data_IF_716793969939
#
_entry.id   IF_716793969939
#
_cell.length_a   1.000
_cell.length_b   1.000
_cell.length_c   1.000
_cell.angle_alpha   90.00
_cell.angle_beta   90.00
_cell.angle_gamma   90.00
#
_symmetry.space_group_name_H-M   'P 1'
#
loop_
_entity.id
_entity.type
_entity.pdbx_description
1 polymer ?
#
# COMPACT_ATOMS: atom_id res chain seq x y z
N UNK A 1 -4.34 17.07 12.09
CA UNK A 1 -3.47 16.00 12.39
C UNK A 1 -3.54 15.33 10.46
N UNK A 2 -2.26 15.37 10.13
CA UNK A 2 -2.54 14.61 8.80
C UNK A 2 -2.37 13.39 8.59
N UNK A 3 -3.36 12.64 8.53
CA UNK A 3 -3.71 11.35 8.61
C UNK A 3 -2.43 10.32 7.42
N UNK A 4 -1.89 9.71 8.19
CA UNK A 4 -0.89 8.88 7.77
C UNK A 4 -1.31 7.71 6.80
N UNK A 5 -1.52 7.82 5.24
CA UNK A 5 -1.88 6.54 5.08
C UNK A 5 -0.94 5.52 4.62
N UNK A 6 -0.31 4.99 6.05
CA UNK A 6 0.88 4.18 6.24
C UNK A 6 0.45 2.48 6.19
N UNK A 7 -0.90 2.10 5.92
CA UNK A 7 -1.06 0.94 5.85
C UNK A 7 -1.93 0.90 4.46
N UNK A 8 -1.38 -0.79 4.10
CA UNK A 8 -1.88 -0.90 2.34
C UNK A 8 -2.11 -2.41 2.43
N UNK A 9 -3.73 -2.56 1.68
CA UNK A 9 -4.36 -3.67 1.91
C UNK A 9 -4.46 -4.23 0.45
N UNK A 10 -4.14 -5.65 0.03
CA UNK A 10 -4.21 -6.03 -1.08
C UNK A 10 -5.58 -6.83 -1.63
N UNK A 11 -5.66 -7.00 -2.32
CA UNK A 11 -7.01 -7.97 -2.58
C UNK A 11 -6.43 -8.69 -3.65
N UNK A 12 -7.69 -10.10 -3.67
CA UNK A 12 -7.41 -10.74 -4.91
C UNK A 12 -8.57 -10.44 -6.16
N UNK A 13 -9.37 -9.10 -5.78
CA UNK A 13 -10.57 -9.29 -6.56
C UNK A 13 -10.61 -7.12 -6.66
N UNK A 14 -10.90 -6.55 -7.73
CA UNK A 14 -11.32 -5.12 -7.62
C UNK A 14 -12.69 -4.72 -6.45
N UNK A 15 -13.66 -5.93 -6.88
CA UNK A 15 -14.40 -5.50 -6.43
C UNK A 15 -14.30 -5.60 -4.78
N UNK A 16 -13.59 -6.45 -4.08
CA UNK A 16 -13.14 -6.44 -2.67
C UNK A 16 -12.38 -5.11 -2.66
N UNK A 17 -11.84 -4.81 -3.17
CA UNK A 17 -11.00 -3.13 -2.91
C UNK A 17 -12.05 -2.16 -3.02
N UNK A 18 -12.92 -2.05 -3.66
CA UNK A 18 -13.86 -1.15 -3.98
C UNK A 18 -14.79 -1.04 -1.96
N UNK A 19 -15.36 -2.44 -2.49
CA UNK A 19 -16.38 -2.59 -0.89
C UNK A 19 -15.49 -2.56 0.25
N UNK A 20 -14.32 -2.39 0.18
CA UNK A 20 -13.43 -2.55 1.60
C UNK A 20 -13.55 -1.10 1.66
N UNK A 21 -13.50 -0.12 0.83
CA UNK A 21 -13.08 1.88 0.78
C UNK A 21 -14.78 2.19 1.58
N UNK A 22 -15.70 1.35 0.60
CA UNK A 22 -17.13 1.65 0.62
C UNK A 22 -17.03 1.57 2.14
N UNK A 23 -16.99 0.56 2.85
CA UNK A 23 -17.39 0.36 4.07
C UNK A 23 -16.49 0.86 5.30
N UNK A 24 -15.06 1.02 5.23
CA UNK A 24 -14.28 2.03 5.69
C UNK A 24 -14.62 3.60 5.66
N UNK A 25 -15.18 4.50 4.42
CA UNK A 25 -15.45 5.29 4.62
C UNK A 25 -16.89 5.42 5.49
N UNK A 26 -17.80 5.00 5.28
CA UNK A 26 -18.75 4.52 6.26
C UNK A 26 -18.82 4.72 7.34
N UNK A 27 -18.20 3.65 7.96
CA UNK A 27 -17.30 3.72 9.88
C UNK A 27 -15.93 5.19 9.69
N UNK A 28 -16.38 6.16 9.10
CA UNK A 28 -15.52 6.83 8.90
C UNK A 28 -13.84 6.85 9.48
N UNK A 29 -13.80 6.06 8.20
CA UNK A 29 -12.07 5.90 8.85
C UNK A 29 -12.06 6.68 7.28
N UNK A 30 -10.50 7.47 7.07
CA UNK A 30 -9.73 7.69 5.76
C UNK A 30 -9.17 6.37 5.13
N UNK A 31 -9.31 6.59 3.97
CA UNK A 31 -9.05 5.37 3.03
C UNK A 31 -9.12 6.41 1.81
N UNK A 32 -7.73 5.20 0.63
CA UNK A 32 -7.55 5.83 -0.45
C UNK A 32 -7.50 4.94 -1.24
N UNK A 33 -8.13 4.68 -2.29
CA UNK A 33 -8.21 3.70 -3.38
C UNK A 33 -6.66 4.18 -4.06
N UNK A 34 -6.04 3.05 -4.18
CA UNK A 34 -4.52 3.25 -5.05
C UNK A 34 -4.44 2.11 -6.38
N UNK A 35 -3.96 2.48 -7.32
CA UNK A 35 -3.65 1.85 -8.41
C UNK A 35 -3.00 0.62 -7.58
N UNK A 36 -3.05 -0.37 -7.55
CA UNK A 36 -1.63 -0.92 -6.67
C UNK A 36 -0.79 -1.52 -7.97
N UNK A 37 0.71 -1.16 -7.80
CA UNK A 37 1.75 -1.29 -8.44
C UNK A 37 1.56 -2.86 -8.90
N UNK A 38 1.77 -3.55 -10.35
CA UNK A 38 1.53 -4.55 -10.95
C UNK A 38 2.24 -5.47 -10.07
N UNK A 39 3.17 -5.46 -9.55
CA UNK A 39 4.47 -6.38 -8.97
C UNK A 39 3.67 -6.64 -7.39
N UNK A 40 2.22 -5.93 -7.04
CA UNK A 40 1.90 -6.13 -5.72
C UNK A 40 0.86 -7.74 -5.70
N UNK A 41 -0.30 -7.40 -7.00
CA UNK A 41 -0.89 -8.27 -7.13
C UNK A 41 -1.08 -8.43 -8.95
N UNK A 42 -0.67 -9.81 -9.39
CA UNK A 42 -1.00 -9.65 -10.88
C UNK A 42 -2.57 -10.01 -11.25
N UNK A 43 -3.29 -10.22 -10.35
CA UNK A 43 -5.26 -10.33 -10.56
C UNK A 43 -5.57 -9.08 -10.40
N UNK A 44 -5.52 -8.38 -9.62
CA UNK A 44 -6.24 -6.76 -10.10
C UNK A 44 -5.22 -6.08 -9.24
N UNK A 45 -4.83 -4.62 -9.93
CA UNK A 45 -4.16 -3.76 -10.24
C UNK A 45 -4.54 -2.52 -8.63
N UNK A 46 -5.70 -3.42 -7.87
CA UNK A 46 -6.41 -1.90 -6.96
C UNK A 46 -5.73 -2.48 -5.71
N UNK A 47 -5.29 -1.67 -4.71
CA UNK A 47 -5.10 -1.70 -3.26
C UNK A 47 -5.70 -0.70 -2.42
N UNK A 48 -5.89 -1.03 -1.19
CA UNK A 48 -6.41 0.40 0.13
C UNK A 48 -6.00 0.62 0.59
N UNK A 49 -5.44 2.05 0.13
CA UNK A 49 -4.78 2.48 1.34
C UNK A 49 -5.26 2.60 2.67
N UNK A 50 -4.58 2.90 3.88
CA UNK A 50 -5.57 3.15 5.35
C UNK A 50 -4.38 3.59 6.05
N UNK A 51 -4.87 4.09 7.64
CA UNK A 51 -3.94 4.09 8.73
C UNK A 51 -3.58 3.20 9.55
N UNK A 52 -2.49 2.49 9.84
CA UNK A 52 -2.02 1.21 9.68
C UNK A 52 -2.24 1.22 11.31
N UNK A 53 -2.13 2.25 12.13
CA UNK A 53 -2.67 2.47 13.62
C UNK A 53 -4.06 2.18 13.69
N UNK A 54 -4.97 2.02 13.20
CA UNK A 54 -6.51 1.50 13.32
C UNK A 54 -6.90 0.52 12.47
N UNK A 55 -5.35 -0.76 12.27
CA UNK A 55 -5.55 -1.29 11.36
C UNK A 55 -6.81 -2.65 11.93
N UNK A 56 -6.29 -2.78 13.53
CA UNK A 56 -7.16 -3.78 14.29
C UNK A 56 -9.18 -3.59 14.22
N UNK A 57 -8.98 -2.16 14.21
CA UNK A 57 -10.86 -1.53 14.14
C UNK A 57 -11.19 -2.11 12.37
N UNK A 58 -10.03 -1.33 11.66
CA UNK A 58 -10.38 -1.38 9.70
C UNK A 58 -10.87 -3.12 9.89
N UNK A 59 -9.88 -3.86 10.14
CA UNK A 59 -10.31 -5.19 10.18
C UNK A 59 -11.71 -6.17 10.81
N UNK A 60 -11.89 -5.66 11.91
CA UNK A 60 -12.90 -5.33 12.31
C UNK A 60 -14.09 -5.46 11.64
N UNK A 61 -14.01 -3.97 10.84
CA UNK A 61 -15.32 -3.39 10.47
C UNK A 61 -15.58 -4.07 9.01
N UNK A 62 -13.90 -4.59 8.17
CA UNK A 62 -13.78 -5.41 7.51
C UNK A 62 -14.78 -7.04 8.05
N UNK A 63 -14.52 -7.00 8.40
CA UNK A 63 -15.08 -8.97 8.84
C UNK A 63 -16.37 -8.80 8.86
N UNK A 64 -16.84 -7.75 10.02
CA UNK A 64 -18.24 -7.31 10.01
C UNK A 64 -19.27 -7.15 8.84
N UNK A 65 -18.67 -6.89 8.03
CA UNK A 65 -19.04 -6.84 6.62
C UNK A 65 -18.84 -7.90 5.32
N UNK A 66 -17.82 -8.78 5.96
CA UNK A 66 -18.04 -10.06 4.82
C UNK A 66 -16.91 -9.68 4.27
N UNK A 67 -16.27 -8.16 4.28
CA UNK A 67 -15.42 -8.21 3.19
C UNK A 67 -13.74 -9.09 3.24
N UNK A 68 -13.50 -9.58 2.67
CA UNK A 68 -12.74 -10.69 2.09
C UNK A 68 -11.36 -10.03 1.84
N UNK A 69 -10.07 -9.82 2.65
CA UNK A 69 -8.71 -9.39 2.41
C UNK A 69 -7.84 -10.46 2.19
N UNK A 70 -6.85 -9.95 1.26
CA UNK A 70 -5.52 -10.67 0.71
C UNK A 70 -4.61 -10.55 2.38
N UNK A 71 -3.95 -9.63 2.03
CA UNK A 71 -2.88 -8.98 3.03
C UNK A 71 -2.93 -7.35 3.29
N UNK A 72 -2.15 -7.62 4.66
CA UNK A 72 -2.25 -6.07 5.16
C UNK A 72 -0.57 -6.01 5.38
N UNK A 73 0.00 -4.89 4.05
CA UNK A 73 0.97 -4.72 4.03
C UNK A 73 1.43 -2.81 4.41
N UNK A 74 2.47 -3.08 5.52
CA UNK A 74 2.94 -1.11 5.83
C UNK A 74 3.38 -0.81 4.18
N UNK A 75 2.61 0.22 4.09
CA UNK A 75 3.05 0.50 3.35
C UNK A 75 4.10 2.02 3.94
N UNK A 76 5.23 2.12 3.38
CA UNK A 76 5.66 3.80 3.73
C UNK A 76 5.84 4.39 2.36
N UNK A 77 4.57 5.82 2.57
CA UNK A 77 5.10 6.50 1.18
C UNK A 77 6.11 6.70 1.32
N UNK A 78 6.18 6.54 -0.25
CA UNK A 78 7.99 6.47 -0.60
C UNK A 78 7.74 8.67 -0.75
N UNK A 79 8.49 9.00 0.42
CA UNK A 79 8.64 10.32 1.30
C UNK A 79 10.08 11.07 0.45
N UNK A 80 10.53 10.39 -0.82
CA UNK A 80 11.06 11.28 -1.73
C UNK A 80 10.31 11.89 -2.43
N UNK A 81 10.06 13.23 -1.60
CA UNK A 81 10.16 14.69 -2.15
C UNK A 81 11.15 13.94 -3.65
N UNK A 82 10.65 13.74 -4.90
CA UNK A 82 11.18 14.27 -6.09
C UNK A 82 11.80 15.69 -5.70
N UNK A 83 12.68 15.82 -5.41
CA UNK A 83 13.32 17.05 -5.27
C UNK A 83 14.05 17.29 -6.83
N UNK A 84 12.96 17.91 -7.48
CA UNK A 84 13.25 18.46 -8.93
C UNK A 84 14.64 19.04 -9.56
N UNK A 85 15.74 18.69 -8.36
CA UNK A 85 17.35 18.90 -8.34
C UNK A 85 18.10 18.10 -7.67
N UNK A 86 18.03 16.90 -8.53
CA UNK A 86 19.31 16.02 -9.24
C UNK A 86 19.83 14.97 -8.09
N UNK A 87 19.42 13.94 -8.74
CA UNK A 87 20.43 12.47 -8.24
C UNK A 87 22.09 12.87 -8.33
N UNK A 88 22.36 12.02 -7.46
CA UNK A 88 23.61 10.53 -8.05
C UNK A 88 23.10 9.50 -7.37
N UNK A 89 22.80 8.71 -7.93
CA UNK A 89 22.96 7.11 -7.46
C UNK A 89 24.28 6.81 -7.91
N UNK A 90 25.10 7.08 -6.77
CA UNK A 90 26.62 6.62 -6.78
C UNK A 90 26.49 4.71 -6.92
N UNK A 91 26.39 4.01 -8.01
CA UNK A 91 26.49 2.84 -8.20
C UNK A 91 28.09 2.25 -7.53
N UNK A 92 27.79 1.65 -6.40
CA UNK A 92 29.15 0.74 -6.32
C UNK A 92 29.16 -0.05 -6.34
N UNK A 93 29.88 -0.34 -8.13
CA UNK A 93 30.28 -1.67 -8.43
C UNK A 93 31.52 -1.99 -8.15
N UNK A 94 31.38 -2.93 -7.08
CA UNK A 94 32.47 -3.18 -6.74
C UNK A 94 32.72 -4.55 -7.71
N UNK A 95 34.23 -4.38 -8.40
CA UNK A 95 35.16 -5.38 -9.16
C UNK A 95 35.07 -6.28 -8.65
N UNK A 96 34.75 -7.42 -9.75
CA UNK A 96 34.83 -8.76 -9.56
C UNK A 96 35.65 -8.83 -10.55
N UNK A 97 36.93 -9.46 -10.60
CA UNK A 97 38.00 -10.09 -11.74
C UNK A 97 39.17 -9.51 -11.86
N UNK A 98 40.11 -9.91 -11.11
CA UNK A 98 41.88 -10.12 -11.78
C UNK A 98 42.02 -10.75 -10.44
N UNK A 99 42.73 -12.24 -11.01
CA UNK A 99 44.19 -12.42 -11.11
C UNK A 99 44.01 -14.07 -11.44
N UNK A 100 44.95 -14.91 -12.93
CA UNK A 100 45.17 -15.39 -13.02
C UNK A 100 46.61 -15.38 -13.57
#
# INVERSE_FOLDING_TARGET
>A
MAATLDGLITFFASHHAIRADKVLRDAGFATELASGPKELSPNCGTALRFELSRTDDALAVLADRHVQVDEVHPYVPRTDAWDRSGSPVRRAKRLWGRRS
#
